data_IF_263440273093
#
_entry.id   IF_263440273093
#
_cell.length_a   1.000
_cell.length_b   1.000
_cell.length_c   1.000
_cell.angle_alpha   90.00
_cell.angle_beta   90.00
_cell.angle_gamma   90.00
#
_symmetry.space_group_name_H-M   'P 1'
#
loop_
_entity.id
_entity.type
_entity.pdbx_description
1 polymer ?
#
# COMPACT_ATOMS: atom_id res chain seq x y z
N UNK A 1 -18.47 10.35 0.50
CA UNK A 1 -18.17 9.57 1.08
C UNK A 1 -16.96 9.00 -0.02
N UNK A 2 -17.33 8.70 -1.01
CA UNK A 2 -16.09 7.75 -2.09
C UNK A 2 -15.25 8.62 -2.53
N UNK A 3 -14.69 9.87 -2.30
CA UNK A 3 -13.99 11.11 -2.90
C UNK A 3 -13.12 10.99 -1.34
N UNK A 4 -13.38 11.01 0.38
CA UNK A 4 -12.72 11.02 0.96
C UNK A 4 -12.17 9.63 1.04
N UNK A 5 -11.92 8.68 0.27
CA UNK A 5 -11.50 6.62 0.55
C UNK A 5 -10.29 7.00 0.32
N UNK A 6 -9.48 6.69 1.30
CA UNK A 6 -8.24 7.13 1.45
C UNK A 6 -7.13 5.48 2.15
N UNK A 7 -6.37 5.06 1.98
CA UNK A 7 -5.57 4.46 3.31
C UNK A 7 -5.45 4.51 4.61
N UNK A 8 -5.80 6.09 4.73
CA UNK A 8 -5.46 6.65 6.08
C UNK A 8 -6.45 6.23 7.28
N UNK A 9 -7.61 5.99 6.99
CA UNK A 9 -8.49 4.87 7.96
C UNK A 9 -7.73 4.07 8.86
N UNK A 10 -7.27 3.20 7.95
CA UNK A 10 -6.84 1.68 7.84
C UNK A 10 -5.15 1.61 8.60
N UNK A 11 -4.32 2.32 7.95
CA UNK A 11 -2.93 2.86 8.23
C UNK A 11 -2.80 3.35 9.64
N UNK A 12 -3.68 4.54 9.70
CA UNK A 12 -3.20 5.61 11.05
C UNK A 12 -4.38 4.98 11.95
N UNK A 13 -5.31 4.43 11.62
CA UNK A 13 -5.87 3.80 12.55
C UNK A 13 -5.56 2.51 13.58
N UNK A 14 -4.87 1.98 12.80
CA UNK A 14 -4.11 0.76 12.81
C UNK A 14 -2.68 0.98 13.74
N UNK A 15 -2.25 2.08 13.58
CA UNK A 15 -1.00 2.36 14.33
C UNK A 15 -1.34 3.19 15.60
N UNK A 16 -2.73 4.12 15.85
CA UNK A 16 -3.19 4.18 16.97
C UNK A 16 -3.51 3.07 17.92
N UNK A 17 -4.33 2.19 17.70
CA UNK A 17 -4.42 0.65 18.09
C UNK A 17 -3.08 0.30 18.80
N UNK A 18 -1.73 0.01 17.88
CA UNK A 18 -0.95 -0.61 18.38
C UNK A 18 -0.12 0.23 19.16
N UNK A 19 -0.22 1.58 18.91
CA UNK A 19 0.08 2.52 19.75
C UNK A 19 -0.51 2.62 21.68
N UNK A 20 -1.40 2.12 21.85
CA UNK A 20 -2.47 2.24 22.92
C UNK A 20 -1.66 0.56 23.29
N UNK A 21 -1.97 -0.36 22.69
CA UNK A 21 -1.57 -1.92 23.23
C UNK A 21 -0.06 -1.71 23.78
N UNK A 22 0.99 -0.80 22.67
CA UNK A 22 2.36 -0.36 23.69
C UNK A 22 2.28 -0.29 24.87
N UNK A 23 1.25 0.90 25.23
CA UNK A 23 1.09 1.42 26.36
C UNK A 23 0.67 0.51 27.52
N UNK A 24 -0.35 -0.39 27.22
CA UNK A 24 -1.15 -1.14 28.03
C UNK A 24 -0.98 -2.73 28.01
N UNK A 25 -0.14 -3.23 27.07
CA UNK A 25 0.11 -4.72 26.98
C UNK A 25 -1.00 -5.49 26.23
N UNK A 26 -0.13 -6.14 25.43
CA UNK A 26 -1.30 -7.05 24.06
C UNK A 26 -2.35 -7.70 25.30
N UNK A 27 -2.60 -8.37 26.35
CA UNK A 27 -3.17 -9.08 26.95
C UNK A 27 -4.50 -8.02 27.31
N UNK A 28 -4.37 -6.54 27.84
CA UNK A 28 -4.86 -5.74 28.52
C UNK A 28 -5.16 -5.16 26.83
N UNK A 29 -5.05 -5.24 25.78
CA UNK A 29 -5.82 -4.54 24.90
C UNK A 29 -6.73 -5.42 24.50
N UNK A 30 -6.09 -6.67 23.87
CA UNK A 30 -7.10 -8.05 23.77
C UNK A 30 -8.56 -8.12 24.77
N UNK A 31 -8.31 -7.80 26.00
CA UNK A 31 -9.47 -7.64 26.89
C UNK A 31 -10.49 -6.92 26.87
N UNK A 32 -9.79 -5.74 26.83
CA UNK A 32 -10.04 -3.97 26.03
C UNK A 32 -11.26 -4.41 25.29
N UNK A 33 -10.90 -4.37 24.21
CA UNK A 33 -11.13 -4.88 22.78
C UNK A 33 -12.37 -5.42 22.76
N UNK A 34 -12.60 -7.05 23.68
CA UNK A 34 -13.45 -7.71 23.72
C UNK A 34 -14.71 -7.20 24.54
N UNK A 35 -14.32 -6.35 25.05
CA UNK A 35 -15.18 -6.01 26.08
C UNK A 35 -15.79 -4.61 25.56
N UNK A 36 -15.39 -4.23 24.71
CA UNK A 36 -15.79 -2.75 23.89
C UNK A 36 -16.91 -3.37 22.97
N UNK A 37 -16.18 -4.41 21.96
CA UNK A 37 -16.96 -5.28 21.08
C UNK A 37 -18.47 -5.73 21.90
N UNK A 38 -18.29 -6.33 23.02
CA UNK A 38 -19.42 -6.99 23.53
C UNK A 38 -20.45 -5.66 24.18
N UNK A 39 -19.95 -4.49 24.78
CA UNK A 39 -20.46 -3.60 25.14
C UNK A 39 -21.65 -2.69 24.00
N UNK A 40 -21.36 -2.61 22.93
CA UNK A 40 -21.16 -2.27 21.96
C UNK A 40 -22.01 -2.74 20.78
N UNK A 41 -22.12 -4.02 20.53
CA UNK A 41 -23.10 -4.69 19.60
C UNK A 41 -24.20 -4.56 19.27
N UNK A 42 -23.92 -4.78 18.07
CA UNK A 42 -25.81 -4.22 17.51
C UNK A 42 -25.83 -2.80 17.76
N UNK A 43 -25.38 -1.68 18.02
CA UNK A 43 -25.32 -0.25 18.06
C UNK A 43 -24.13 0.48 16.85
N UNK A 44 -24.39 1.66 17.15
CA UNK A 44 -23.47 2.49 16.28
C UNK A 44 -22.61 3.49 17.14
N UNK A 45 -21.33 3.84 17.36
CA UNK A 45 -20.85 4.37 18.14
C UNK A 45 -20.05 5.43 17.14
N UNK A 46 -19.48 6.31 18.08
CA UNK A 46 -18.31 7.32 17.95
C UNK A 46 -17.35 7.08 18.32
N UNK A 47 -16.18 8.00 18.16
CA UNK A 47 -14.54 7.58 18.29
C UNK A 47 -14.53 8.25 20.00
N UNK A 48 -15.23 8.90 20.37
CA UNK A 48 -15.39 9.19 22.12
C UNK A 48 -15.82 7.89 22.85
N UNK A 49 -16.88 7.10 22.40
CA UNK A 49 -17.34 5.76 22.89
C UNK A 49 -16.13 4.90 23.05
N UNK A 50 -14.95 4.63 22.50
CA UNK A 50 -14.18 3.91 22.45
C UNK A 50 -12.88 4.50 23.24
N UNK A 51 -12.37 5.88 23.16
CA UNK A 51 -11.56 7.20 24.20
C UNK A 51 -11.74 6.38 25.47
N UNK A 52 -13.37 6.97 25.96
CA UNK A 52 -14.05 6.64 27.07
C UNK A 52 -14.05 5.03 27.48
N UNK A 53 -13.79 4.12 27.01
CA UNK A 53 -13.95 3.00 27.29
C UNK A 53 -11.96 2.48 27.86
N UNK A 54 -11.27 3.23 26.57
CA UNK A 54 -9.41 2.61 27.09
C UNK A 54 -9.50 3.64 28.21
N UNK A 55 -10.19 4.79 28.42
CA UNK A 55 -9.57 5.50 29.78
C UNK A 55 -10.20 4.96 31.23
N UNK A 56 -11.43 4.32 31.35
CA UNK A 56 -12.35 3.68 31.87
C UNK A 56 -11.42 2.19 32.26
N UNK A 57 -10.84 1.48 31.18
CA UNK A 57 -10.24 0.27 31.76
C UNK A 57 -8.75 0.50 31.99
N UNK A 58 -8.22 1.78 31.54
CA UNK A 58 -6.70 2.16 32.20
C UNK A 58 -6.94 2.35 33.69
N UNK A 59 -8.36 3.48 34.28
CA UNK A 59 -8.22 3.62 35.22
C UNK A 59 -8.52 2.34 36.19
N UNK A 60 -8.76 1.35 35.99
CA UNK A 60 -9.68 0.15 36.58
C UNK A 60 -8.90 -1.11 36.63
N UNK A 61 -7.50 -0.96 35.74
CA UNK A 61 -7.21 -2.24 35.87
C UNK A 61 -5.15 -1.60 35.75
N UNK A 62 -4.86 -0.64 36.34
CA UNK A 62 -3.99 -0.14 36.46
C UNK A 62 -3.49 0.71 37.97
N UNK A 63 -2.30 0.61 38.70
CA UNK A 63 -2.21 2.07 39.60
C UNK A 63 -2.30 3.17 38.82
N UNK A 64 -3.06 4.02 40.17
CA UNK A 64 -3.33 5.50 39.55
C UNK A 64 -1.94 6.36 39.27
N UNK A 65 -0.57 5.64 39.34
CA UNK A 65 0.52 6.19 39.13
C UNK A 65 0.61 6.08 37.48
N UNK A 66 0.61 4.86 37.50
CA UNK A 66 0.29 3.76 35.74
C UNK A 66 -0.41 4.64 34.85
N UNK A 67 -1.64 4.99 34.94
CA UNK A 67 -2.63 5.11 34.79
C UNK A 67 -2.56 6.74 34.36
N UNK A 68 -1.81 7.57 34.94
CA UNK A 68 -2.26 8.84 35.25
C UNK A 68 -0.72 9.29 33.83
N UNK A 69 0.47 8.19 34.02
CA UNK A 69 1.69 8.02 32.94
C UNK A 69 1.08 7.60 31.53
N UNK A 70 -0.15 6.37 31.36
CA UNK A 70 -0.47 5.89 30.22
C UNK A 70 -1.46 7.11 29.80
N UNK A 71 -2.14 7.82 30.08
CA UNK A 71 -2.88 8.98 29.91
C UNK A 71 -1.96 10.25 29.32
N UNK A 72 -1.06 10.28 30.07
CA UNK A 72 -0.29 11.67 29.63
C UNK A 72 0.29 11.39 28.21
N UNK A 73 0.79 9.92 27.87
CA UNK A 73 1.37 9.65 26.55
C UNK A 73 0.55 9.49 25.61
N UNK A 74 -0.77 9.99 26.00
CA UNK A 74 -1.91 9.94 24.86
C UNK A 74 -2.66 10.96 24.37
N UNK A 75 -1.99 11.26 23.00
CA UNK A 75 -3.30 12.60 23.12
C UNK A 75 -3.96 12.00 21.67
N UNK A 76 -4.86 12.05 21.81
CA UNK A 76 -6.14 11.41 21.26
C UNK A 76 -6.59 12.53 20.33
N UNK A 77 -6.39 14.08 20.44
CA UNK A 77 -7.00 14.61 19.73
C UNK A 77 -5.91 14.97 18.50
N UNK A 78 -4.30 14.65 18.81
CA UNK A 78 -3.53 14.88 17.75
C UNK A 78 -3.64 13.40 16.58
N UNK A 79 -3.84 12.49 17.35
CA UNK A 79 -3.94 10.85 16.63
C UNK A 79 -5.35 11.28 15.82
N UNK A 80 -6.21 11.53 16.23
CA UNK A 80 -7.79 11.50 15.10
C UNK A 80 -7.80 12.81 14.84
N UNK A 81 -7.57 13.98 14.90
CA UNK A 81 -7.60 15.32 13.92
C UNK A 81 -6.56 15.90 13.10
N UNK A 82 -4.73 15.57 13.96
CA UNK A 82 -4.07 16.16 13.45
C UNK A 82 -3.82 15.47 12.36
N UNK A 83 -3.42 16.08 11.03
CA UNK A 83 -3.09 15.84 9.68
C UNK A 83 -1.87 15.28 9.67
N UNK A 84 -1.89 14.62 8.59
CA UNK A 84 -0.42 13.97 8.45
C UNK A 84 -0.24 12.47 9.16
N UNK A 85 1.09 12.13 9.23
CA UNK A 85 1.99 11.08 10.03
C UNK A 85 1.09 11.39 11.09
N UNK A 86 1.27 9.73 12.11
CA UNK A 86 0.85 9.42 13.48
C UNK A 86 2.20 10.15 14.10
N UNK A 87 1.53 11.37 15.38
CA UNK A 87 2.09 12.01 16.02
C UNK A 87 3.30 10.95 16.95
N UNK A 88 3.12 9.41 16.76
CA UNK A 88 4.13 8.71 17.46
C UNK A 88 4.87 8.04 16.52
N UNK A 89 6.01 7.84 16.09
CA UNK A 89 6.87 6.54 15.13
C UNK A 89 6.87 5.18 15.82
N UNK A 90 6.31 4.75 14.98
CA UNK A 90 6.40 3.15 15.15
C UNK A 90 7.46 2.22 14.31
N UNK A 91 7.81 1.34 14.71
CA UNK A 91 9.00 0.67 13.94
C UNK A 91 8.66 -0.56 13.60
N UNK A 92 7.89 -0.97 12.48
CA UNK A 92 7.39 -1.95 12.26
C UNK A 92 8.61 -3.01 11.51
N UNK A 93 9.57 -2.41 11.07
CA UNK A 93 10.70 -3.17 10.40
C UNK A 93 11.38 -4.52 10.85
N UNK A 94 11.26 -5.72 10.46
CA UNK A 94 11.62 -7.11 10.39
C UNK A 94 12.75 -7.46 9.45
N UNK A 95 13.55 -8.40 9.83
CA UNK A 95 14.58 -9.10 9.06
C UNK A 95 14.37 -9.50 8.00
N UNK A 96 13.10 -10.39 7.86
CA UNK A 96 12.52 -10.55 6.05
C UNK A 96 12.09 -9.40 5.76
N UNK A 97 11.43 -8.32 6.09
CA UNK A 97 11.59 -7.02 5.22
C UNK A 97 12.62 -6.82 4.40
N UNK A 98 13.88 -6.14 5.55
CA UNK A 98 15.34 -5.81 5.17
C UNK A 98 15.46 -6.76 4.70
N UNK A 99 15.78 -8.24 4.07
CA UNK A 99 16.16 -9.23 2.80
C UNK A 99 15.53 -8.76 1.86
N UNK A 100 14.16 -8.89 2.44
CA UNK A 100 13.43 -8.49 0.94
C UNK A 100 13.96 -7.64 0.19
N UNK A 101 13.93 -5.86 0.56
CA UNK A 101 14.47 -5.20 0.19
C UNK A 101 16.06 -5.13 -0.56
N UNK A 102 16.52 -5.64 0.53
CA UNK A 102 18.65 -6.04 -0.07
C UNK A 102 18.49 -6.51 -1.17
N UNK A 103 17.48 -7.60 -1.42
CA UNK A 103 17.40 -8.41 -2.38
C UNK A 103 16.95 -7.60 -3.94
N UNK A 104 16.33 -6.60 -3.54
CA UNK A 104 16.02 -5.01 -4.61
C UNK A 104 16.88 -4.32 -4.81
N UNK A 105 17.54 -3.76 -3.95
CA UNK A 105 19.12 -3.39 -4.24
C UNK A 105 20.06 -4.08 -4.78
N UNK A 106 20.07 -5.20 -4.66
CA UNK A 106 21.18 -6.11 -5.12
C UNK A 106 20.74 -6.25 -6.61
N UNK A 107 20.02 -6.24 -7.53
CA UNK A 107 19.09 -6.22 -8.74
C UNK A 107 19.88 -4.67 -9.26
N UNK A 108 19.62 -3.90 -8.99
CA UNK A 108 20.02 -2.73 -9.08
C UNK A 108 21.57 -2.70 -8.90
N UNK A 109 22.03 -3.02 -8.06
CA UNK A 109 23.77 -3.03 -7.59
C UNK A 109 24.30 -3.50 -9.52
N UNK A 110 23.71 -4.81 -9.41
CA UNK A 110 24.05 -5.43 -10.53
C UNK A 110 23.84 -4.85 -12.16
N UNK A 111 22.89 -3.68 -12.13
CA UNK A 111 22.82 -2.98 -13.25
C UNK A 111 22.31 -3.71 -14.45
N UNK A 112 21.50 -5.38 -14.14
CA UNK A 112 21.11 -6.84 -14.80
C UNK A 112 22.20 -7.88 -15.85
N UNK A 113 23.47 -7.49 -15.19
CA UNK A 113 24.78 -7.65 -15.60
C UNK A 113 24.47 -9.78 -14.98
N UNK A 114 23.83 -9.39 -13.94
CA UNK A 114 24.10 -11.04 -13.17
C UNK A 114 23.04 -10.58 -12.06
N UNK A 115 22.77 -12.14 -11.82
CA UNK A 115 21.59 -12.31 -10.50
C UNK A 115 22.26 -11.90 -9.58
N UNK A 116 21.60 -11.74 -8.05
CA UNK A 116 21.73 -11.94 -7.19
C UNK A 116 21.94 -13.15 -6.69
N UNK A 117 23.18 -13.76 -5.50
CA UNK A 117 23.24 -15.17 -5.49
C UNK A 117 21.89 -15.98 -4.53
N UNK A 118 21.39 -14.93 -4.12
CA UNK A 118 20.41 -15.56 -3.22
C UNK A 118 18.78 -15.22 -4.13
N UNK A 119 18.73 -14.95 -5.15
CA UNK A 119 17.41 -14.60 -5.66
C UNK A 119 16.55 -15.81 -5.55
N UNK A 120 16.77 -16.41 -5.20
CA UNK A 120 15.75 -18.40 -5.03
C UNK A 120 14.80 -17.94 -3.83
N UNK A 121 15.53 -16.97 -2.87
CA UNK A 121 14.74 -16.55 -1.67
C UNK A 121 13.56 -16.16 -2.11
N UNK A 122 13.27 -14.94 -3.40
CA UNK A 122 12.42 -14.53 -3.48
C UNK A 122 11.05 -15.30 -3.30
N UNK A 123 11.21 -16.96 -4.12
CA UNK A 123 10.07 -17.46 -4.08
C UNK A 123 9.92 -18.89 -3.00
N UNK A 124 10.10 -18.25 -2.27
CA UNK A 124 9.92 -18.54 -0.75
C UNK A 124 9.22 -17.35 0.26
N UNK A 125 8.87 -16.24 -0.28
CA UNK A 125 8.63 -15.06 -0.03
C UNK A 125 6.98 -15.37 0.19
N UNK A 126 6.32 -15.24 1.20
CA UNK A 126 4.73 -14.82 1.16
C UNK A 126 4.60 -13.49 0.41
N UNK A 127 3.39 -13.65 -0.39
CA UNK A 127 2.72 -12.38 -0.94
C UNK A 127 3.42 -10.94 -0.44
N UNK A 128 3.37 -10.77 0.62
CA UNK A 128 3.49 -9.34 1.58
C UNK A 128 5.08 -9.09 1.57
N UNK A 129 5.83 -9.98 1.29
CA UNK A 129 7.65 -9.71 1.24
C UNK A 129 7.71 -9.65 -0.62
N UNK A 130 6.79 -10.12 -1.16
CA UNK A 130 7.17 -9.89 -2.59
C UNK A 130 6.61 -8.80 -3.09
N UNK A 131 5.92 -8.19 -2.64
CA UNK A 131 5.05 -6.70 -2.38
C UNK A 131 6.49 -5.77 -1.88
N UNK A 132 7.22 -6.03 -1.17
CA UNK A 132 8.13 -5.16 -0.43
C UNK A 132 8.93 -5.01 -1.60
N UNK A 133 9.54 -6.03 -1.78
CA UNK A 133 10.65 -6.40 -3.00
C UNK A 133 10.00 -5.91 -4.29
N UNK A 134 8.73 -5.57 -4.70
CA UNK A 134 8.69 -4.35 -5.93
C UNK A 134 8.39 -3.22 -5.55
N UNK A 135 8.30 -2.95 -4.54
CA UNK A 135 7.47 -1.62 -3.95
C UNK A 135 8.77 -0.94 -3.64
N UNK A 136 10.10 -1.75 -3.43
CA UNK A 136 11.57 -1.38 -3.24
C UNK A 136 11.69 -0.68 -4.61
N UNK A 137 11.87 -1.70 -5.56
CA UNK A 137 12.02 -0.96 -7.28
C UNK A 137 11.44 -0.01 -7.30
N UNK A 138 10.02 0.20 -7.18
CA UNK A 138 9.17 1.25 -7.78
C UNK A 138 9.60 2.65 -7.08
N UNK A 139 10.11 2.40 -5.92
CA UNK A 139 11.07 3.87 -5.13
C UNK A 139 12.19 4.08 -5.54
N UNK A 140 12.82 2.64 -6.29
CA UNK A 140 14.25 3.14 -7.12
C UNK A 140 14.12 3.28 -8.57
N UNK A 141 12.82 3.36 -8.62
CA UNK A 141 12.26 3.69 -10.97
C UNK A 141 13.51 4.81 -11.01
N UNK A 142 13.99 5.70 -10.67
CA UNK A 142 14.99 6.24 -11.51
C UNK A 142 16.32 5.67 -12.07
N UNK A 143 16.86 4.49 -10.93
CA UNK A 143 18.25 3.73 -10.91
C UNK A 143 17.82 2.48 -11.80
N UNK A 144 16.77 2.34 -12.49
CA UNK A 144 16.14 0.97 -13.34
C UNK A 144 16.22 1.37 -14.50
N UNK A 145 16.83 0.36 -15.00
CA UNK A 145 17.11 0.17 -16.82
C UNK A 145 16.03 -0.82 -17.29
N UNK A 146 15.84 -1.46 -18.34
CA UNK A 146 15.15 -2.37 -18.83
C UNK A 146 15.56 -3.57 -19.00
N UNK A 147 17.19 -3.71 -18.94
CA UNK A 147 18.07 -4.83 -18.26
C UNK A 147 18.02 -5.22 -17.56
N UNK A 148 18.05 -4.84 -16.17
CA UNK A 148 17.72 -4.66 -15.18
C UNK A 148 15.84 -5.41 -14.80
N UNK A 149 14.89 -4.70 -15.75
CA UNK A 149 13.45 -5.54 -15.67
C UNK A 149 13.54 -6.78 -16.10
N UNK A 150 14.48 -6.77 -17.53
CA UNK A 150 14.26 -8.43 -18.15
C UNK A 150 15.08 -9.75 -17.14
N UNK A 151 16.35 -9.08 -16.44
CA UNK A 151 17.48 -9.97 -15.39
C UNK A 151 16.09 -10.24 -14.68
N UNK A 152 15.30 -9.27 -13.37
CA UNK A 152 14.48 -9.57 -12.44
C UNK A 152 13.27 -10.75 -13.16
N UNK A 153 12.44 -10.53 -14.55
CA UNK A 153 11.91 -11.02 -15.17
C UNK A 153 12.32 -12.98 -14.90
N UNK A 154 13.39 -12.43 -15.89
CA UNK A 154 13.70 -14.03 -16.37
C UNK A 154 14.02 -14.98 -14.96
N UNK A 155 14.39 -14.20 -13.46
CA UNK A 155 15.01 -15.16 -12.55
C UNK A 155 13.58 -15.14 -11.65
N UNK A 156 12.70 -14.32 -11.64
CA UNK A 156 11.48 -14.29 -11.10
C UNK A 156 9.82 -14.23 -11.74
N UNK A 157 9.96 -14.40 -13.07
CA UNK A 157 9.15 -14.65 -13.33
C UNK A 157 7.63 -13.65 -13.10
N UNK A 158 8.18 -12.66 -12.54
CA UNK A 158 6.91 -11.16 -12.31
C UNK A 158 6.15 -10.95 -13.05
N UNK A 159 6.47 -10.76 -14.81
CA UNK A 159 4.95 -10.65 -15.73
C UNK A 159 4.01 -11.73 -15.43
N UNK A 160 4.42 -12.89 -15.33
CA UNK A 160 3.48 -14.39 -15.76
C UNK A 160 2.91 -14.39 -13.60
N UNK A 161 3.36 -13.87 -12.79
CA UNK A 161 3.08 -13.72 -11.74
C UNK A 161 1.47 -14.19 -11.29
N UNK A 162 0.77 -14.73 -10.58
CA UNK A 162 -0.54 -15.17 -10.66
C UNK A 162 -0.98 -14.34 -9.41
N UNK A 163 0.19 -13.22 -8.73
CA UNK A 163 -0.68 -12.80 -7.50
C UNK A 163 -1.00 -11.12 -7.98
N UNK A 164 -1.98 -11.27 -7.42
CA UNK A 164 -2.69 -9.59 -8.55
C UNK A 164 -2.25 -8.72 -7.56
N UNK A 165 -1.20 -8.67 -6.05
CA UNK A 165 -1.04 -7.67 -5.70
C UNK A 165 0.27 -7.38 -6.32
N UNK A 166 1.29 -8.34 -6.82
CA UNK A 166 2.20 -7.95 -7.28
C UNK A 166 2.37 -7.36 -8.39
N UNK A 167 1.18 -7.76 -9.44
CA UNK A 167 0.78 -7.94 -10.52
C UNK A 167 0.57 -6.16 -10.75
N UNK A 168 0.04 -5.83 -9.88
CA UNK A 168 -0.66 -4.03 -9.74
C UNK A 168 0.61 -3.10 -9.70
N UNK A 169 1.49 -3.86 -9.04
CA UNK A 169 3.00 -3.27 -9.16
C UNK A 169 3.80 -3.15 -10.35
N UNK A 170 4.08 -4.56 -10.56
CA UNK A 170 5.25 -4.78 -11.58
C UNK A 170 4.84 -4.35 -12.50
N UNK A 171 3.49 -4.57 -13.81
CA UNK A 171 3.12 -4.17 -14.43
C UNK A 171 3.07 -2.59 -14.57
N UNK A 172 2.69 -1.40 -13.88
CA UNK A 172 3.16 -0.10 -13.77
C UNK A 172 4.21 0.20 -14.03
N UNK A 173 5.04 -0.43 -13.24
CA UNK A 173 6.67 -0.14 -13.13
C UNK A 173 7.08 -0.23 -14.73
N UNK A 174 7.13 -2.02 -15.23
CA UNK A 174 7.29 -1.99 -16.53
C UNK A 174 6.83 -0.92 -17.78
N UNK A 175 5.86 -0.40 -17.40
CA UNK A 175 4.72 0.54 -18.71
C UNK A 175 5.65 1.73 -18.42
N UNK A 176 6.37 2.18 -17.42
CA UNK A 176 6.53 3.52 -16.98
C UNK A 176 7.97 3.23 -17.60
N UNK A 177 8.91 2.18 -17.47
CA UNK A 177 10.04 1.81 -17.94
C UNK A 177 10.14 1.30 -19.48
N UNK A 178 8.87 1.22 -20.01
CA UNK A 178 8.87 0.93 -21.21
C UNK A 178 9.66 -0.39 -21.66
N UNK A 179 8.87 -1.40 -20.53
CA UNK A 179 9.49 -2.77 -21.02
C UNK A 179 8.61 -3.36 -21.57
N UNK A 180 8.59 -3.62 -22.79
CA UNK A 180 7.64 -4.04 -23.60
C UNK A 180 6.88 -5.96 -23.13
N UNK A 181 7.60 -6.10 -22.54
CA UNK A 181 7.08 -7.92 -22.46
C UNK A 181 5.80 -7.28 -20.97
N UNK A 182 5.71 -6.20 -20.57
CA UNK A 182 4.39 -6.02 -19.47
C UNK A 182 3.72 -5.44 -20.05
N UNK A 183 3.60 -4.91 -21.18
CA UNK A 183 2.37 -4.31 -22.00
C UNK A 183 1.08 -5.28 -21.99
N UNK A 184 1.37 -6.82 -22.70
CA UNK A 184 -0.05 -7.49 -23.19
C UNK A 184 -0.25 -7.67 -21.60
N UNK A 185 0.57 -8.05 -20.89
CA UNK A 185 0.24 -8.35 -19.09
C UNK A 185 -0.63 -7.95 -18.43
N UNK A 186 -0.27 -6.12 -18.71
CA UNK A 186 -0.88 -5.44 -18.35
C UNK A 186 -1.97 -5.24 -18.75
N UNK A 187 -2.49 -5.28 -20.03
CA UNK A 187 -3.47 -5.04 -20.95
C UNK A 187 -4.62 -6.34 -20.36
N UNK A 188 -4.31 -7.42 -20.11
CA UNK A 188 -4.87 -8.69 -19.89
C UNK A 188 -5.22 -8.45 -18.62
N UNK A 189 -4.53 -7.76 -17.62
CA UNK A 189 -5.03 -7.81 -16.26
C UNK A 189 -5.93 -7.12 -16.03
N UNK A 190 -5.61 -5.61 -16.61
CA UNK A 190 -6.97 -4.36 -16.57
C UNK A 190 -8.31 -4.81 -17.51
N UNK A 191 -8.38 -5.92 -18.32
CA UNK A 191 -9.85 -6.55 -18.51
C UNK A 191 -10.23 -7.96 -18.82
N UNK A 192 -9.27 -8.27 -17.20
CA UNK A 192 -10.09 -9.40 -16.11
C UNK A 192 -10.86 -9.08 -14.97
N UNK A 193 -9.83 -8.17 -14.89
CA UNK A 193 -9.78 -7.06 -13.02
C UNK A 193 -11.11 -5.54 -13.01
N UNK A 194 -11.94 -5.80 -12.30
CA UNK A 194 -12.77 -5.00 -12.20
C UNK A 194 -12.33 -3.90 -10.58
N UNK A 195 -11.67 -4.16 -9.85
CA UNK A 195 -11.27 -3.26 -8.56
C UNK A 195 -10.25 -2.27 -8.97
N UNK A 196 -10.83 -1.31 -8.71
CA UNK A 196 -9.84 0.62 -9.23
C UNK A 196 -8.67 0.41 -8.64
N UNK A 197 -8.36 0.08 -7.10
CA UNK A 197 -7.07 -0.25 -6.03
C UNK A 197 -6.05 -1.04 -8.20
N UNK A 198 -6.38 -2.05 -8.79
CA UNK A 198 -5.96 -2.49 -9.52
C UNK A 198 -5.62 -2.00 -10.66
N UNK A 199 -7.18 -1.56 -11.28
CA UNK A 199 -7.26 -0.23 -12.44
C UNK A 199 -6.34 0.60 -12.46
N UNK A 200 -6.42 1.38 -11.46
CA UNK A 200 -5.62 3.05 -11.41
C UNK A 200 -4.17 2.90 -11.67
N UNK A 201 -3.60 2.31 -11.68
CA UNK A 201 -1.99 1.86 -10.96
C UNK A 201 -1.20 2.24 -12.35
N UNK A 202 -2.05 0.93 -13.45
CA UNK A 202 -2.08 0.47 -15.04
C UNK A 202 -2.19 1.98 -15.48
N UNK A 203 -3.80 2.09 -15.66
CA UNK A 203 -3.87 3.38 -16.65
C UNK A 203 -3.04 4.48 -16.39
N UNK A 204 -2.69 5.11 -14.59
CA UNK A 204 -1.77 5.84 -14.05
C UNK A 204 -0.68 5.76 -15.08
N UNK A 205 0.26 4.86 -14.76
CA UNK A 205 1.59 4.59 -15.49
C UNK A 205 1.60 4.32 -16.96
N UNK A 206 0.54 4.24 -18.10
CA UNK A 206 0.52 4.89 -19.22
C UNK A 206 0.17 6.38 -19.62
N UNK A 207 -0.61 6.88 -18.80
CA UNK A 207 -0.74 8.85 -18.72
C UNK A 207 0.83 9.01 -18.28
N UNK A 208 1.47 8.63 -17.32
CA UNK A 208 2.67 9.16 -16.62
C UNK A 208 3.52 8.79 -17.99
N UNK A 209 3.41 7.63 -19.02
CA UNK A 209 4.44 7.29 -19.76
C UNK A 209 4.30 8.23 -21.31
N UNK A 210 3.03 8.79 -21.45
CA UNK A 210 2.39 9.49 -22.57
C UNK A 210 1.83 9.06 -24.04
N UNK A 211 1.46 7.33 -23.15
CA UNK A 211 0.87 6.85 -23.98
C UNK A 211 -0.75 6.95 -23.69
N UNK A 212 -1.35 8.31 -23.78
CA UNK A 212 -2.80 8.43 -23.60
C UNK A 212 -3.87 7.60 -24.48
N UNK A 213 -3.29 7.91 -25.65
CA UNK A 213 -3.87 7.33 -26.51
C UNK A 213 -4.28 5.48 -26.01
N UNK A 214 -3.42 5.03 -25.74
CA UNK A 214 -3.30 3.83 -25.20
C UNK A 214 -4.68 3.62 -24.18
N UNK A 215 -3.90 4.19 -23.04
CA UNK A 215 -5.05 4.22 -22.09
C UNK A 215 -6.41 4.31 -22.57
N UNK A 216 -6.99 5.73 -23.24
CA UNK A 216 -7.96 5.97 -24.05
C UNK A 216 -8.73 4.53 -25.06
N UNK A 217 -7.82 3.64 -25.73
CA UNK A 217 -8.13 2.65 -26.18
C UNK A 217 -8.53 1.24 -25.05
N UNK A 218 -7.56 0.85 -24.65
CA UNK A 218 -8.09 -0.21 -23.13
C UNK A 218 -9.27 0.57 -22.34
N UNK A 219 -9.62 1.30 -22.07
CA UNK A 219 -10.58 2.02 -21.23
C UNK A 219 -11.71 1.83 -22.03
N UNK A 220 -11.85 1.98 -23.39
CA UNK A 220 -13.31 2.02 -24.02
C UNK A 220 -13.35 0.32 -24.44
N UNK A 221 -12.31 -0.37 -24.48
CA UNK A 221 -12.87 -2.21 -24.96
C UNK A 221 -13.26 -2.54 -23.34
N UNK A 222 -12.92 -1.91 -22.32
CA UNK A 222 -13.54 -2.46 -21.10
C UNK A 222 -14.52 -1.76 -20.21
N UNK A 223 -15.40 -0.94 -20.89
CA UNK A 223 -15.72 0.37 -20.33
C UNK A 223 -16.94 -0.72 -20.19
N UNK A 224 -18.01 -1.49 -20.47
CA UNK A 224 -18.99 -2.03 -20.20
C UNK A 224 -18.80 -2.85 -19.50
N UNK A 225 -17.59 -3.33 -19.02
CA UNK A 225 -16.96 -4.35 -18.18
C UNK A 225 -17.15 -4.10 -17.15
N UNK A 226 -16.48 -2.97 -16.76
CA UNK A 226 -15.90 -1.42 -15.38
C UNK A 226 -17.39 -1.77 -14.77
N UNK A 227 -17.61 -1.77 -13.70
CA UNK A 227 -18.25 -1.19 -12.40
C UNK A 227 -18.93 0.64 -12.86
N UNK A 228 -20.04 0.77 -13.00
CA UNK A 228 -20.36 2.58 -13.02
C UNK A 228 -18.84 3.29 -12.31
N UNK A 229 -18.57 3.00 -11.32
CA UNK A 229 -18.06 3.89 -10.29
C UNK A 229 -16.66 3.84 -10.62
N UNK A 230 -16.17 2.99 -11.05
CA UNK A 230 -14.59 2.66 -11.60
C UNK A 230 -14.80 3.58 -13.02
N UNK A 231 -15.65 2.83 -13.69
CA UNK A 231 -16.03 4.35 -15.20
C UNK A 231 -15.76 5.85 -14.72
N UNK A 232 -16.22 6.21 -14.03
CA UNK A 232 -16.10 7.57 -13.56
C UNK A 232 -15.01 8.31 -13.18
N UNK A 233 -14.05 7.29 -12.11
CA UNK A 233 -13.30 7.70 -11.48
C UNK A 233 -11.76 7.62 -12.96
N UNK A 234 -12.20 6.36 -13.59
CA UNK A 234 -11.10 6.66 -14.52
C UNK A 234 -11.07 6.92 -15.68
N UNK A 235 -12.35 7.75 -16.29
CA UNK A 235 -12.84 8.83 -17.35
C UNK A 235 -11.96 9.81 -16.67
N UNK A 236 -12.55 10.52 -15.37
CA UNK A 236 -11.79 11.58 -14.73
C UNK A 236 -10.40 11.91 -15.02
N UNK A 237 -9.92 10.64 -14.71
CA UNK A 237 -8.13 10.45 -14.26
C UNK A 237 -7.74 10.65 -16.02
N UNK A 238 -8.42 9.86 -17.09
CA UNK A 238 -7.61 10.22 -18.45
C UNK A 238 -8.12 11.60 -18.74
N UNK A 239 -9.42 12.01 -18.84
CA UNK A 239 -9.92 13.45 -19.07
C UNK A 239 -8.49 14.48 -18.98
N UNK A 240 -8.80 14.25 -17.43
CA UNK A 240 -8.21 15.33 -16.67
C UNK A 240 -6.60 15.24 -16.52
N UNK A 241 -5.78 14.22 -17.59
CA UNK A 241 -4.47 14.23 -17.53
C UNK A 241 -3.93 15.14 -18.62
N UNK A 242 -3.78 16.32 -18.17
CA UNK A 242 -2.50 17.38 -19.48
C UNK A 242 -1.00 16.96 -19.18
N UNK A 243 -0.19 17.46 -20.24
CA UNK A 243 1.45 17.31 -20.30
C UNK A 243 1.87 17.95 -18.95
N UNK A 244 1.39 18.77 -18.36
CA UNK A 244 1.97 19.85 -17.26
C UNK A 244 2.29 19.21 -16.11
N UNK A 245 1.61 17.98 -15.71
CA UNK A 245 1.62 16.89 -14.83
C UNK A 245 3.20 16.36 -14.33
N UNK A 246 4.02 15.84 -15.67
CA UNK A 246 5.44 15.55 -15.65
C UNK A 246 6.06 16.24 -14.87
N UNK A 247 6.24 17.71 -14.72
CA UNK A 247 7.42 18.28 -13.93
C UNK A 247 6.87 18.39 -12.40
N UNK A 248 6.12 17.99 -11.70
CA UNK A 248 5.86 17.41 -10.21
C UNK A 248 6.41 16.43 -9.81
N UNK A 249 7.20 15.54 -10.32
CA UNK A 249 7.11 14.03 -10.20
C UNK A 249 9.07 13.36 -10.26
N UNK A 250 9.18 14.91 -10.78
CA UNK A 250 11.25 15.26 -11.25
C UNK A 250 11.93 15.62 -10.16
N UNK A 251 11.12 16.31 -9.23
CA UNK A 251 11.79 17.22 -7.67
C UNK A 251 11.10 16.58 -6.74
#
# INVERSE_FOLDING_TARGET
PDDSFSTTPYEKGFQLLYYLESLIGEAQMQELLRSYILANQQTSVTYDVFVDAFNAYVDQNFTQAEASAIKAAMDFNEWIFGPGLPPVHLDFTTTALNASKALADKYVELAGDASPDNFEDFKGYYSGLQVVFIEKLVAEQANLTQAILARIDADLNLTNTLDPECKERWLPLGLRLGYEPAKEPAHAFISEQGRLKYLQPVYKALLDSGLKETAEAWFEENVNFYHPLAVDKLRKMIAGYSVQGRLALVQ
#
